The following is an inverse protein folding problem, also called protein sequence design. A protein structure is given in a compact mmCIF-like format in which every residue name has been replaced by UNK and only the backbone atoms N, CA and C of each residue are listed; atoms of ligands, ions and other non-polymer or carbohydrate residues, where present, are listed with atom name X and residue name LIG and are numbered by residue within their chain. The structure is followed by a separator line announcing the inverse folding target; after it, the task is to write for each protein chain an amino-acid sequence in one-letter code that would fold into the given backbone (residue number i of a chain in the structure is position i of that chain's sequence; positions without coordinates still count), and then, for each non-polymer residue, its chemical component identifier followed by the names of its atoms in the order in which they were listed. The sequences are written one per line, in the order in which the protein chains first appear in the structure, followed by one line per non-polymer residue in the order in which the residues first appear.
data_IF_558511788242
#
_entry.id   IF_558511788242
#
_cell.length_a   1.000
_cell.length_b   1.000
_cell.length_c   1.000
_cell.angle_alpha   90.00
_cell.angle_beta   90.00
_cell.angle_gamma   90.00
#
_symmetry.space_group_name_H-M   'P 1'
#
loop_
_entity.id
_entity.type
_entity.pdbx_description
1 polymer ?
#
# COMPACT_ATOMS: atom_id res chain seq x y z
N UNK A 1 -7.40 -1.56 13.28
CA UNK A 1 -6.61 -1.30 11.65
C UNK A 1 -6.44 -2.82 11.26
N UNK A 2 -6.45 -2.99 10.00
CA UNK A 2 -6.47 -3.96 9.10
C UNK A 2 -4.59 -4.68 9.45
N UNK A 3 -3.66 -3.71 9.05
CA UNK A 3 -2.07 -4.23 9.22
C UNK A 3 -1.85 -4.28 10.81
N UNK A 4 -2.68 -4.43 11.84
CA UNK A 4 -1.83 -4.61 12.96
C UNK A 4 -0.68 -6.00 13.24
N UNK A 5 -0.57 -6.97 12.80
CA UNK A 5 0.19 -8.26 12.41
C UNK A 5 1.08 -7.91 11.50
N UNK A 6 1.38 -6.90 11.02
CA UNK A 6 2.28 -6.56 9.92
C UNK A 6 3.17 -5.42 9.92
N UNK A 7 4.25 -5.30 10.26
CA UNK A 7 5.07 -4.07 10.51
C UNK A 7 5.87 -3.65 9.13
N UNK A 8 5.69 -4.64 7.91
CA UNK A 8 6.18 -4.34 6.20
C UNK A 8 4.77 -5.07 5.80
N UNK A 9 4.39 -4.35 4.40
CA UNK A 9 3.39 -5.14 3.50
C UNK A 9 4.56 -5.10 2.03
N UNK A 10 4.90 -6.41 1.96
CA UNK A 10 5.40 -6.68 0.68
C UNK A 10 4.85 -6.61 -0.69
N UNK A 11 5.98 -5.44 -1.29
CA UNK A 11 5.36 -5.21 -2.81
C UNK A 11 6.20 -6.02 -3.58
N UNK A 12 5.05 -6.32 -4.69
CA UNK A 12 5.42 -7.51 -5.70
C UNK A 12 5.55 -6.60 -7.05
N UNK A 13 6.48 -6.84 -8.05
CA UNK A 13 6.45 -6.51 -9.38
C UNK A 13 6.38 -7.90 -10.61
N UNK A 14 6.50 -8.66 -10.02
CA UNK A 14 6.29 -9.80 -10.77
C UNK A 14 5.51 -11.26 -10.16
N UNK A 15 5.10 -11.86 -11.18
CA UNK A 15 4.42 -13.03 -10.95
C UNK A 15 5.36 -14.28 -9.84
N UNK A 16 6.62 -14.56 -10.23
CA UNK A 16 7.43 -15.30 -9.38
C UNK A 16 7.32 -15.05 -7.67
N UNK A 17 7.82 -13.51 -7.44
CA UNK A 17 7.61 -13.09 -6.58
C UNK A 17 5.63 -12.88 -5.48
N UNK A 18 5.07 -12.79 -6.58
CA UNK A 18 3.80 -13.04 -6.07
C UNK A 18 3.28 -14.82 -5.82
N UNK A 19 3.95 -16.07 -6.48
CA UNK A 19 4.16 -17.15 -5.97
C UNK A 19 5.00 -17.23 -4.60
N UNK A 20 6.34 -16.82 -4.69
CA UNK A 20 6.81 -16.83 -3.08
C UNK A 20 6.07 -15.96 -1.99
N UNK A 21 5.20 -15.12 -2.33
CA UNK A 21 4.25 -14.22 -1.11
C UNK A 21 3.18 -14.97 -1.06
N UNK A 22 2.77 -15.97 -1.75
CA UNK A 22 1.35 -16.93 -1.41
C UNK A 22 1.70 -18.06 -0.52
N UNK A 23 2.66 -18.53 -0.10
CA UNK A 23 3.19 -19.16 0.80
C UNK A 23 3.50 -18.40 2.26
N UNK A 24 3.62 -17.32 2.16
CA UNK A 24 4.64 -16.48 3.32
C UNK A 24 3.12 -16.11 4.29
N UNK A 25 3.98 -15.97 5.69
CA UNK A 25 3.08 -15.46 6.64
C UNK A 25 1.88 -14.01 6.25
N UNK A 26 2.46 -13.36 5.67
CA UNK A 26 1.51 -12.05 5.10
C UNK A 26 0.53 -11.74 4.94
N UNK A 27 -0.23 -12.05 5.18
CA UNK A 27 -1.68 -11.60 5.01
C UNK A 27 -1.84 -10.47 3.63
N UNK A 28 -1.50 -9.42 3.90
CA UNK A 28 -1.66 -8.22 3.27
C UNK A 28 -0.13 -8.27 2.49
N UNK A 29 -0.59 -7.93 0.77
CA UNK A 29 0.54 -7.79 -0.59
C UNK A 29 0.33 -7.06 -1.01
N UNK A 30 1.09 -6.06 -1.35
CA UNK A 30 1.11 -5.00 -2.22
C UNK A 30 1.39 -5.41 -4.17
N UNK A 31 0.50 -5.55 -4.80
CA UNK A 31 0.78 -5.53 -6.47
C UNK A 31 1.20 -3.83 -6.65
N UNK A 32 2.38 -4.31 -7.07
CA UNK A 32 3.23 -2.60 -7.78
C UNK A 32 2.46 -2.72 -9.49
N UNK A 33 2.93 -3.52 -9.99
CA UNK A 33 2.88 -3.83 -11.06
C UNK A 33 2.51 -5.00 -11.91
N UNK A 34 1.19 -4.90 -12.52
CA UNK A 34 0.73 -5.75 -13.56
C UNK A 34 -0.28 -4.73 -14.64
N UNK A 35 -0.37 -6.23 -15.38
CA UNK A 35 -1.05 -6.09 -16.70
C UNK A 35 -2.54 -6.32 -16.57
N UNK A 36 -3.74 -5.34 -16.61
CA UNK A 36 -5.02 -5.69 -16.79
C UNK A 36 -5.71 -6.65 -17.26
N UNK A 37 -5.35 -7.68 -18.19
CA UNK A 37 -5.69 -8.68 -18.20
C UNK A 37 -5.72 -9.63 -17.47
N UNK A 38 -4.77 -9.86 -16.57
CA UNK A 38 -3.94 -10.89 -15.56
C UNK A 38 -4.70 -10.37 -13.90
N UNK A 39 -5.45 -9.38 -14.04
CA UNK A 39 -5.46 -8.99 -12.14
C UNK A 39 -6.93 -9.83 -11.92
N UNK A 40 -8.15 -10.09 -12.57
CA UNK A 40 -8.59 -10.97 -12.30
C UNK A 40 -8.08 -12.41 -11.75
N UNK A 41 -7.03 -12.83 -12.61
CA UNK A 41 -6.84 -14.46 -12.42
C UNK A 41 -5.66 -13.98 -10.75
N UNK A 42 -4.79 -13.72 -10.61
CA UNK A 42 -4.27 -12.88 -9.78
C UNK A 42 -4.83 -12.70 -8.37
N UNK A 43 -5.59 -11.92 -8.65
CA UNK A 43 -6.78 -12.00 -7.21
C UNK A 43 -7.63 -13.34 -7.14
N UNK A 44 -8.19 -13.71 -7.86
CA UNK A 44 -8.62 -15.32 -7.73
C UNK A 44 -7.51 -16.54 -7.11
N UNK A 45 -6.60 -16.35 -7.71
CA UNK A 45 -5.54 -16.93 -6.90
C UNK A 45 -4.95 -16.40 -5.80
N UNK A 46 -4.49 -15.63 -5.05
CA UNK A 46 -4.85 -14.57 -3.81
C UNK A 46 -5.46 -14.98 -3.17
N UNK A 47 -6.62 -15.28 -3.41
CA UNK A 47 -7.82 -15.62 -2.40
C UNK A 47 -7.81 -17.50 -2.34
N UNK A 48 -7.42 -17.90 -2.88
CA UNK A 48 -7.45 -19.78 -2.69
C UNK A 48 -6.37 -19.57 -1.73
N UNK A 49 -5.27 -18.54 -1.12
CA UNK A 49 -4.50 -18.33 -0.41
C UNK A 49 -4.24 -17.79 0.84
N UNK A 50 -5.61 -16.90 1.06
CA UNK A 50 -6.21 -16.17 1.79
C UNK A 50 -5.33 -15.31 1.97
N UNK A 51 -4.96 -14.33 0.84
CA UNK A 51 -3.87 -13.54 0.91
C UNK A 51 -4.57 -11.69 0.55
N UNK A 52 -4.73 -11.15 1.00
CA UNK A 52 -5.49 -9.26 0.76
C UNK A 52 -4.47 -8.64 -0.18
N UNK A 53 -4.85 -8.54 -1.37
CA UNK A 53 -3.93 -8.18 -2.44
C UNK A 53 -4.16 -6.66 -2.10
N UNK A 54 -3.74 -5.38 -2.43
CA UNK A 54 -3.82 -4.05 -2.54
C UNK A 54 -2.62 -3.80 -3.62
N UNK A 55 -3.68 -2.89 -4.20
CA UNK A 55 -3.49 -2.82 -5.75
C UNK A 55 -3.12 -1.43 -5.92
N UNK A 56 -1.78 -1.17 -6.40
CA UNK A 56 -1.42 -0.11 -6.85
C UNK A 56 -1.97 0.36 -8.52
N UNK A 57 -3.06 1.27 -8.61
CA UNK A 57 -3.22 1.40 -9.52
C UNK A 57 -3.11 2.23 -10.80
N UNK A 58 -1.86 3.00 -10.34
CA UNK A 58 -1.65 4.18 -11.24
C UNK A 58 -0.53 3.08 -12.12
N UNK A 59 0.24 2.06 -11.18
CA UNK A 59 1.16 1.29 -12.61
C UNK A 59 0.46 -0.05 -12.55
N UNK A 60 -0.93 -0.17 -12.85
CA UNK A 60 -1.61 -1.24 -13.83
C UNK A 60 -1.24 -0.66 -15.19
N UNK A 61 -0.79 -1.71 -16.16
CA UNK A 61 -0.39 -1.76 -17.43
C UNK A 61 -1.46 -1.50 -18.19
N UNK A 62 -2.42 -1.08 -19.28
CA UNK A 62 -3.73 -1.34 -19.98
C UNK A 62 -4.73 -0.45 -19.33
N UNK A 63 -4.56 0.24 -17.87
CA UNK A 63 -5.42 0.89 -16.76
C UNK A 63 -5.38 2.40 -17.17
N UNK A 64 -6.46 2.92 -17.65
CA UNK A 64 -6.58 4.33 -18.62
C UNK A 64 -6.71 5.11 -16.69
N UNK A 65 -6.50 6.35 -16.88
CA UNK A 65 -6.43 7.44 -15.56
C UNK A 65 -8.22 8.44 -15.50
N UNK A 66 -9.14 7.03 -15.83
CA UNK A 66 -10.33 7.86 -16.12
C UNK A 66 -11.81 7.18 -15.08
N UNK A 67 -12.36 7.29 -14.92
CA UNK A 67 -13.88 7.12 -14.20
C UNK A 67 -13.93 5.69 -14.42
N UNK A 68 -14.53 5.34 -15.35
CA UNK A 68 -14.42 3.88 -15.84
C UNK A 68 -13.62 3.20 -15.58
N UNK A 69 -11.95 3.10 -15.41
CA UNK A 69 -11.30 2.64 -14.26
C UNK A 69 -11.31 2.46 -13.27
N UNK A 70 -11.87 3.25 -12.85
CA UNK A 70 -12.00 3.43 -11.02
C UNK A 70 -13.41 2.53 -11.44
N UNK A 71 -14.53 2.23 -11.39
CA UNK A 71 -15.77 1.56 -11.66
C UNK A 71 -14.40 0.13 -11.65
N UNK A 72 -14.24 -0.62 -12.69
CA UNK A 72 -13.59 -1.68 -13.21
C UNK A 72 -12.88 -2.01 -11.89
N UNK A 73 -11.66 -1.32 -11.54
CA UNK A 73 -11.09 -1.83 -10.66
C UNK A 73 -11.79 -2.15 -9.10
N UNK A 74 -12.91 -0.82 -9.19
CA UNK A 74 -13.80 -1.21 -7.76
C UNK A 74 -15.13 -2.38 -7.82
N UNK A 75 -15.15 -2.48 -8.80
CA UNK A 75 -16.68 -3.46 -9.27
C UNK A 75 -16.44 -5.04 -9.74
N UNK A 76 -15.38 -4.71 -10.56
CA UNK A 76 -14.93 -6.11 -11.45
C UNK A 76 -13.60 -6.54 -10.32
N UNK A 77 -12.56 -5.97 -10.35
CA UNK A 77 -11.43 -6.67 -9.71
C UNK A 77 -11.70 -7.09 -8.15
N UNK A 78 -12.34 -5.60 -7.51
CA UNK A 78 -12.56 -6.20 -5.81
C UNK A 78 -11.23 -6.03 -5.13
N UNK A 79 -10.31 -5.80 -5.04
CA UNK A 79 -9.09 -5.88 -4.27
C UNK A 79 -9.43 -5.74 -2.88
N UNK A 80 -8.33 -5.87 -2.18
CA UNK A 80 -8.55 -5.76 -0.41
C UNK A 80 -8.32 -3.88 -0.52
N UNK A 81 -7.86 -3.33 -1.19
CA UNK A 81 -7.22 -2.23 -0.95
C UNK A 81 -6.67 -1.36 -2.79
N UNK A 82 -6.83 -0.40 -2.41
CA UNK A 82 -6.28 1.02 -3.76
C UNK A 82 -5.40 1.50 -3.25
N UNK A 83 -4.08 1.49 -4.01
CA UNK A 83 -3.27 2.71 -3.39
C UNK A 83 -3.06 3.32 -4.50
N UNK A 84 -3.11 4.52 -4.69
CA UNK A 84 -2.99 5.78 -5.91
C UNK A 84 -2.95 7.23 -5.76
N UNK A 85 -2.75 7.95 -6.32
CA UNK A 85 -2.11 9.33 -6.46
C UNK A 85 -3.58 10.12 -6.51
N UNK A 86 -4.52 9.43 -7.42
CA UNK A 86 -5.51 10.28 -7.99
C UNK A 86 -6.68 9.98 -7.06
N UNK A 87 -7.67 11.34 -7.06
CA UNK A 87 -8.81 11.45 -6.17
C UNK A 87 -10.14 10.95 -6.68
N UNK A 88 -10.02 10.68 -7.95
CA UNK A 88 -11.58 10.02 -8.45
C UNK A 88 -11.31 8.30 -7.86
N UNK A 89 -9.89 7.68 -7.89
CA UNK A 89 -9.91 6.04 -7.10
C UNK A 89 -10.44 6.44 -5.70
N UNK A 90 -10.00 7.14 -5.11
CA UNK A 90 -9.83 6.98 -3.83
C UNK A 90 -10.95 7.27 -3.85
N UNK A 91 -11.97 8.03 -4.08
CA UNK A 91 -13.28 8.42 -3.66
C UNK A 91 -14.27 7.22 -4.20
N UNK A 92 -13.99 7.02 -5.45
CA UNK A 92 -14.36 5.80 -5.68
C UNK A 92 -14.41 4.20 -4.73
N UNK A 93 -13.19 3.58 -4.21
CA UNK A 93 -12.62 3.04 -3.30
C UNK A 93 -13.25 3.08 -1.77
N UNK A 94 -13.80 4.56 -1.30
CA UNK A 94 -14.35 4.62 0.00
C UNK A 94 -15.61 4.13 -0.76
N UNK A 95 -16.44 4.48 -1.78
CA UNK A 95 -17.71 4.46 -2.02
C UNK A 95 -18.19 3.33 -2.02
N UNK A 96 -17.11 2.15 -2.30
CA UNK A 96 -17.13 0.60 -2.59
C UNK A 96 -17.00 -0.14 -1.37
N UNK A 97 -16.13 0.34 -0.07
CA UNK A 97 -15.94 0.17 1.45
C UNK A 97 -14.69 -0.98 1.05
N UNK A 98 -13.93 -0.40 -0.15
CA UNK A 98 -12.20 -0.95 -0.38
C UNK A 98 -11.47 0.02 0.38
N UNK A 99 -10.50 -0.39 1.23
CA UNK A 99 -9.76 0.19 1.61
C UNK A 99 -8.74 1.53 0.82
N UNK A 100 -9.33 2.23 0.70
CA UNK A 100 -8.09 3.69 0.05
C UNK A 100 -7.18 4.18 0.79
N UNK A 101 -5.98 4.38 -0.02
CA UNK A 101 -4.58 4.39 0.70
C UNK A 101 -4.26 5.15 -0.52
N UNK A 102 -4.20 6.77 0.19
CA UNK A 102 -3.52 7.96 -1.03
C UNK A 102 -2.42 8.05 -0.68
N UNK A 103 -1.64 7.87 -1.73
CA UNK A 103 0.02 7.91 -1.88
C UNK A 103 0.44 9.09 -1.98
N UNK A 104 1.44 10.01 -1.78
CA UNK A 104 1.70 11.26 -1.65
C UNK A 104 3.51 11.12 -1.69
N UNK A 105 3.61 12.28 -2.84
CA UNK A 105 5.14 12.15 -2.97
C UNK A 105 5.83 13.52 -2.17
N UNK A 106 6.12 13.45 -0.85
CA UNK A 106 6.86 15.18 -0.14
C UNK A 106 8.06 15.12 -0.84
N UNK A 107 8.34 15.80 -2.14
CA UNK A 107 9.63 16.36 -2.30
C UNK A 107 9.56 17.96 -2.11
N UNK A 108 8.53 18.67 -1.70
CA UNK A 108 8.87 20.48 -1.30
C UNK A 108 7.41 20.77 -0.84
N UNK A 109 7.77 21.55 0.18
CA UNK A 109 6.75 22.31 0.76
C UNK A 109 5.03 22.85 -0.26
N UNK A 110 5.01 22.87 -1.15
CA UNK A 110 4.20 22.84 -2.19
C UNK A 110 3.91 21.25 -2.61
N UNK A 111 4.50 20.25 -1.86
CA UNK A 111 3.50 18.90 -2.97
C UNK A 111 3.03 19.17 -1.79
N UNK A 112 3.90 18.91 -0.22
CA UNK A 112 2.83 18.52 1.19
C UNK A 112 1.96 18.91 0.86
N UNK A 113 1.37 20.82 0.87
CA UNK A 113 0.03 21.92 1.10
C UNK A 113 -0.27 20.89 0.00
N UNK A 114 -0.36 20.85 -1.24
CA UNK A 114 -1.35 19.69 -2.35
C UNK A 114 -1.69 18.36 -1.85
N UNK A 115 -0.70 17.96 -0.87
CA UNK A 115 -1.28 16.93 -0.35
C UNK A 115 -2.34 16.69 0.75
N UNK A 116 -2.23 17.84 1.22
CA UNK A 116 -3.40 17.92 2.34
C UNK A 116 -5.03 18.43 1.96
N UNK A 117 -4.67 19.01 0.88
CA UNK A 117 -5.79 19.34 0.17
C UNK A 117 -6.86 18.26 -0.62
N UNK A 118 -5.45 17.41 -0.96
CA UNK A 118 -5.99 16.93 -1.88
C UNK A 118 -6.64 15.09 -0.60
N UNK A 119 -5.90 15.19 0.72
CA UNK A 119 -6.41 14.36 2.04
C UNK A 119 -7.30 14.64 2.31
N UNK A 120 -7.63 16.04 2.19
CA UNK A 120 -8.61 16.58 3.32
C UNK A 120 -10.19 16.19 2.31
N UNK A 121 -9.83 16.44 1.07
CA UNK A 121 -11.44 15.95 -0.22
C UNK A 121 -11.51 14.81 -0.05
N UNK A 122 -10.15 13.81 -0.02
CA UNK A 122 -10.69 12.01 -0.98
C UNK A 122 -10.22 11.58 0.86
N UNK A 123 -10.27 12.05 2.11
CA UNK A 123 -10.42 11.15 2.99
C UNK A 123 -10.27 9.86 3.32
N UNK A 124 -9.10 9.57 2.72
CA UNK A 124 -8.44 8.16 2.64
C UNK A 124 -8.44 7.06 4.21
N UNK A 125 -8.61 6.56 4.14
CA UNK A 125 -8.37 5.09 5.13
C UNK A 125 -6.80 5.41 5.58
N UNK A 126 -5.84 5.09 4.64
CA UNK A 126 -4.61 5.33 4.44
C UNK A 126 -3.97 6.38 3.84
N UNK A 127 -2.53 7.27 4.41
CA UNK A 127 -2.27 8.00 3.78
C UNK A 127 -0.56 7.12 3.50
N UNK A 128 -0.02 6.75 2.17
CA UNK A 128 1.20 6.28 2.10
C UNK A 128 2.23 7.64 1.55
N UNK A 129 3.11 7.78 2.54
CA UNK A 129 4.05 8.96 2.37
C UNK A 129 5.34 8.45 1.71
N UNK A 130 5.61 8.88 1.04
CA UNK A 130 7.11 8.69 -0.16
C UNK A 130 7.83 10.24 -0.29
N UNK A 131 8.88 9.95 0.19
CA UNK A 131 10.32 8.88 0.38
C UNK A 131 9.76 8.76 2.43
N UNK A 132 9.50 6.93 2.32
CA UNK A 132 9.49 6.37 3.69
C UNK A 132 10.49 6.74 4.62
N UNK A 133 11.73 6.94 4.26
CA UNK A 133 13.08 7.14 4.84
C UNK A 133 13.15 8.13 5.31
N UNK A 134 12.49 8.96 5.52
CA UNK A 134 12.16 10.55 6.20
C UNK A 134 11.45 10.28 7.29
N UNK A 135 11.71 10.15 8.66
CA UNK A 135 10.71 9.48 9.35
C UNK A 135 10.11 11.32 10.04
N UNK A 136 10.45 12.36 9.87
CA UNK A 136 10.02 13.54 10.48
C UNK A 136 8.95 13.81 9.05
N UNK A 137 8.89 13.85 8.65
CA UNK A 137 7.49 13.57 7.67
C UNK A 137 6.55 12.86 7.67
N UNK A 138 6.63 11.67 8.26
CA UNK A 138 5.76 10.50 8.80
C UNK A 138 4.71 11.29 9.78
N UNK A 139 5.46 11.33 10.55
CA UNK A 139 5.10 12.13 12.49
C UNK A 139 4.61 13.39 11.71
N UNK A 140 5.09 14.55 10.90
CA UNK A 140 3.85 15.71 10.33
C UNK A 140 2.88 15.17 9.73
N UNK A 141 2.76 14.54 8.91
CA UNK A 141 1.66 14.03 7.86
C UNK A 141 0.44 13.01 8.70
N UNK A 142 0.83 12.47 10.07
CA UNK A 142 0.16 11.64 10.93
C UNK A 142 -0.41 12.55 11.49
N UNK A 143 -0.03 13.73 12.62
CA UNK A 143 -0.31 14.92 13.26
C UNK A 143 -0.71 16.27 12.89
N UNK A 144 -0.61 16.23 11.30
CA UNK A 144 -1.58 16.74 10.49
C UNK A 144 -3.07 16.48 10.53
N UNK A 145 -3.04 15.44 9.68
CA UNK A 145 -4.61 14.58 9.58
C UNK A 145 -5.22 14.00 10.02
N UNK A 146 -4.05 13.05 11.33
CA UNK A 146 -4.68 11.97 12.16
C UNK A 146 -5.74 10.95 11.24
N UNK A 147 -4.44 10.94 10.37
CA UNK A 147 -4.98 9.84 9.29
C UNK A 147 -3.82 8.63 9.61
N UNK A 148 -3.63 7.18 9.61
CA UNK A 148 -2.49 6.33 10.24
C UNK A 148 -1.78 6.74 8.59
N UNK A 149 -0.76 6.19 9.18
CA UNK A 149 0.43 6.68 7.68
C UNK A 149 0.93 5.63 7.65
N UNK A 150 1.55 5.30 6.35
CA UNK A 150 2.16 4.21 5.75
C UNK A 150 3.68 4.55 5.23
N UNK A 151 4.91 4.09 5.48
CA UNK A 151 5.71 4.52 5.31
C UNK A 151 5.94 3.66 3.94
N UNK A 152 6.45 4.45 2.80
CA UNK A 152 6.93 4.47 1.48
C UNK A 152 8.09 4.51 0.25
N UNK A 153 8.68 3.63 0.31
CA UNK A 153 10.07 4.21 -0.88
C UNK A 153 11.10 4.09 -0.31
N UNK A 154 12.26 3.68 -0.89
CA UNK A 154 13.52 3.64 -0.31
C UNK A 154 14.07 2.78 0.69
N UNK A 155 13.11 2.18 1.38
CA UNK A 155 12.90 1.47 2.52
C UNK A 155 14.27 0.39 2.64
N UNK A 156 15.02 0.25 2.79
CA UNK A 156 16.10 -1.02 2.14
C UNK A 156 16.70 -1.71 3.34
N UNK A 157 16.51 -1.49 4.41
CA UNK A 157 17.11 -1.97 5.79
C UNK A 157 15.97 -2.32 6.97
N UNK A 158 16.25 -2.95 7.59
CA UNK A 158 15.48 -3.12 9.03
C UNK A 158 15.64 -1.37 10.14
N UNK A 159 16.42 -1.19 10.16
CA UNK A 159 16.88 0.24 10.73
C UNK A 159 15.49 1.49 9.99
N UNK A 160 15.85 1.31 8.72
CA UNK A 160 14.72 1.97 8.14
C UNK A 160 13.57 1.56 8.29
N UNK A 161 13.68 0.65 8.45
CA UNK A 161 11.39 0.21 8.78
C UNK A 161 11.51 0.53 9.96
N UNK A 162 12.22 -0.02 11.03
CA UNK A 162 12.02 0.40 12.01
C UNK A 162 11.67 2.27 12.69
N UNK A 163 13.10 2.92 12.18
CA UNK A 163 12.95 4.40 12.43
C UNK A 163 11.11 5.02 11.54
N UNK A 164 10.89 4.45 10.50
CA UNK A 164 9.35 4.80 9.92
C UNK A 164 8.28 4.46 11.26
N UNK A 165 8.55 3.10 12.04
CA UNK A 165 7.30 2.74 12.60
C UNK A 165 7.09 3.33 13.74
N UNK A 166 8.61 4.09 14.52
CA UNK A 166 8.87 4.75 15.17
C UNK A 166 8.16 6.15 15.04
N UNK A 167 7.99 6.27 14.40
CA UNK A 167 8.06 8.08 13.21
C UNK A 167 6.40 7.89 13.60
N UNK A 168 5.70 6.65 14.25
CA UNK A 168 4.24 6.64 13.68
C UNK A 168 3.63 6.32 12.91
N UNK A 169 4.56 5.29 12.09
CA UNK A 169 3.72 4.79 10.54
C UNK A 169 3.18 3.42 11.22
N UNK A 170 1.98 3.15 10.70
CA UNK A 170 1.60 1.78 11.09
C UNK A 170 2.02 0.68 10.27
N UNK A 171 2.74 0.82 9.42
CA UNK A 171 3.09 -0.18 8.40
C UNK A 171 4.40 -0.03 7.52
N UNK A 172 5.33 -0.33 6.86
CA UNK A 172 6.20 0.02 5.91
C UNK A 172 6.17 -0.67 4.61
N UNK A 173 6.35 -0.10 3.37
CA UNK A 173 6.24 -0.90 2.04
C UNK A 173 7.38 -0.77 1.47
N UNK A 174 7.73 -1.98 1.19
CA UNK A 174 9.35 -2.19 0.82
C UNK A 174 9.14 -3.47 -0.71
N UNK A 175 9.85 -3.71 -1.90
CA UNK A 175 10.21 -4.95 -2.52
C UNK A 175 11.40 -5.15 -2.32
N UNK A 176 12.19 -5.20 -1.03
CA UNK A 176 12.97 -5.82 -0.77
C UNK A 176 12.76 -6.92 0.14
N UNK A 177 13.47 -8.26 -0.84
CA UNK A 177 13.75 -9.41 -0.40
C UNK A 177 14.11 -10.06 0.61
N UNK A 178 14.99 -9.47 1.10
CA UNK A 178 15.45 -9.49 2.10
C UNK A 178 14.88 -9.11 3.43
N UNK A 179 13.79 -7.81 3.44
CA UNK A 179 13.27 -7.69 4.87
C UNK A 179 11.92 -8.42 4.48
N UNK A 180 11.60 -9.23 3.29
CA UNK A 180 10.36 -10.31 3.60
C UNK A 180 11.21 -11.33 4.70
N UNK A 181 12.19 -11.79 4.01
CA UNK A 181 12.63 -13.31 4.69
C UNK A 181 12.94 -12.48 6.23
N UNK A 182 13.33 -11.42 6.67
CA UNK A 182 13.55 -11.26 7.80
C UNK A 182 12.15 -10.91 8.65
N UNK A 183 11.26 -10.52 8.52
CA UNK A 183 10.14 -10.09 8.82
C UNK A 183 8.63 -11.36 8.48
N UNK A 184 9.13 -12.37 7.99
CA UNK A 184 8.46 -13.65 7.88
C UNK A 184 8.64 -14.21 9.07
N UNK A 185 10.00 -14.26 9.18
CA UNK A 185 10.81 -15.20 10.18
C UNK A 185 10.30 -14.75 11.74
N UNK A 186 9.90 -13.37 12.19
CA UNK A 186 9.74 -12.81 13.17
C UNK A 186 8.43 -12.82 13.45
N UNK A 187 7.70 -12.79 12.37
CA UNK A 187 6.08 -12.59 12.36
C UNK A 187 5.48 -14.69 12.66
N UNK A 188 6.57 -15.56 12.61
CA UNK A 188 6.22 -17.24 13.43
C UNK A 188 6.68 -17.15 14.36
N UNK A 189 7.65 -15.75 15.04
CA UNK A 189 8.13 -15.84 16.62
C UNK A 189 6.88 -15.28 17.42
N UNK A 190 6.28 -14.05 17.45
CA UNK A 190 5.20 -13.62 17.53
C UNK A 190 3.88 -14.25 17.72
N UNK A 191 3.71 -15.27 17.00
CA UNK A 191 2.11 -16.33 17.05
C UNK A 191 2.70 -17.26 17.78
N UNK A 192 3.96 -17.75 18.81
CA UNK A 192 4.16 -18.65 19.48
C UNK A 192 3.60 -18.20 21.06
#
# INVERSE_FOLDING_TARGET
MPFRHQKILPALRNFKQFEQLLNSPFEYIILLEAHIGNLKNIMQEANKYQKKVLVHADLIQGLKNDDYAADFICNDIRPAGIISTRSNMMTKAKSKKIIAIQRTFLLDTIALEKSYQLIERTKPDFIEVLPGVVPHLIKEVHSQTNIPVIGGGLIRTVEEVEAALEAGACAATTSHRELWDYYSTKNLEEKK
#
